data_IF_895887831810
#
_entry.id   IF_895887831810
#
_cell.length_a   1.000
_cell.length_b   1.000
_cell.length_c   1.000
_cell.angle_alpha   90.00
_cell.angle_beta   90.00
_cell.angle_gamma   90.00
#
_symmetry.space_group_name_H-M   'P 1'
#
loop_
_entity.id
_entity.type
_entity.pdbx_description
1 polymer ?
#
# COMPACT_ATOMS: atom_id res chain seq x y z
N UNK A 1 26.57 -63.16 -1.97
CA UNK A 1 24.59 -62.43 -2.67
C UNK A 1 24.34 -61.74 -1.37
N UNK A 2 24.15 -60.44 -1.27
CA UNK A 2 23.77 -59.68 -0.27
C UNK A 2 22.97 -58.81 -0.91
N UNK A 3 21.81 -58.04 -0.47
CA UNK A 3 21.13 -57.16 -0.85
C UNK A 3 21.37 -55.52 -0.81
N UNK A 4 21.44 -54.85 -1.45
CA UNK A 4 21.66 -53.72 -1.15
C UNK A 4 20.01 -53.41 -0.35
N UNK A 5 20.25 -52.45 1.18
CA UNK A 5 19.16 -51.90 1.67
C UNK A 5 18.36 -50.43 1.12
N UNK A 6 17.53 -50.54 0.50
CA UNK A 6 16.81 -49.46 0.26
C UNK A 6 16.78 -48.18 1.52
N UNK A 7 17.44 -47.47 1.47
CA UNK A 7 16.90 -45.93 2.69
C UNK A 7 16.61 -44.77 2.06
N UNK A 8 15.15 -44.84 1.47
CA UNK A 8 14.52 -43.99 1.03
C UNK A 8 14.91 -42.48 1.96
N UNK A 9 15.79 -41.54 1.46
CA UNK A 9 15.38 -40.65 2.54
C UNK A 9 14.80 -39.65 1.73
N UNK A 10 13.50 -39.50 2.94
CA UNK A 10 12.16 -38.44 2.73
C UNK A 10 12.96 -37.12 2.83
N UNK A 11 13.33 -36.38 2.15
CA UNK A 11 13.64 -35.14 2.63
C UNK A 11 11.94 -34.90 2.80
N UNK A 12 11.76 -34.26 4.42
CA UNK A 12 10.86 -33.04 4.75
C UNK A 12 11.59 -31.24 4.96
N UNK A 13 11.03 -31.56 3.39
CA UNK A 13 11.19 -29.87 3.42
C UNK A 13 10.93 -28.68 4.32
N UNK A 14 11.50 -29.02 5.16
CA UNK A 14 10.99 -27.30 6.45
C UNK A 14 10.95 -26.92 5.69
N UNK A 15 9.92 -25.94 4.98
CA UNK A 15 9.41 -24.41 5.39
C UNK A 15 9.55 -24.21 6.27
N UNK A 16 10.86 -23.35 6.82
CA UNK A 16 10.74 -22.36 7.89
C UNK A 16 9.68 -21.12 7.77
N UNK A 17 8.87 -20.80 8.39
CA UNK A 17 8.05 -19.64 8.22
C UNK A 17 9.42 -18.39 8.52
N UNK A 18 9.18 -17.29 7.63
CA UNK A 18 9.80 -16.38 7.94
C UNK A 18 8.94 -15.80 9.05
N UNK A 19 9.36 -15.48 9.97
CA UNK A 19 8.43 -15.21 11.39
C UNK A 19 8.95 -13.92 11.98
N UNK A 20 9.26 -12.99 11.16
CA UNK A 20 9.67 -11.84 11.95
C UNK A 20 9.28 -10.04 10.75
N UNK A 21 7.85 -10.64 10.75
CA UNK A 21 7.45 -9.31 10.14
C UNK A 21 6.30 -8.26 11.10
N UNK A 22 6.47 -6.75 11.40
CA UNK A 22 4.95 -6.28 11.47
C UNK A 22 4.24 -6.31 10.81
N UNK A 23 3.72 -7.12 10.73
CA UNK A 23 2.08 -7.65 9.96
C UNK A 23 0.65 -7.02 10.49
N UNK A 24 0.02 -5.53 10.35
CA UNK A 24 -1.15 -5.11 10.98
C UNK A 24 -1.84 -4.18 10.24
N UNK A 25 -3.24 -3.89 10.62
CA UNK A 25 -4.03 -3.53 9.79
C UNK A 25 -4.60 -1.98 10.82
N UNK A 26 -4.50 -1.27 8.98
CA UNK A 26 -5.08 0.32 9.88
C UNK A 26 -6.49 0.31 8.78
N UNK A 27 -7.68 0.47 9.69
CA UNK A 27 -8.94 0.69 9.15
C UNK A 27 -8.84 2.58 8.05
N UNK A 28 -10.20 2.20 7.49
CA UNK A 28 -9.96 3.77 6.88
C UNK A 28 -10.28 4.64 7.62
N UNK A 29 -9.44 5.57 7.60
CA UNK A 29 -9.59 6.93 8.30
C UNK A 29 -10.59 7.58 7.46
N UNK A 30 -9.95 8.18 5.99
CA UNK A 30 -11.27 8.57 4.93
C UNK A 30 -10.50 8.46 3.70
N UNK A 31 -11.55 8.64 3.05
CA UNK A 31 -11.95 8.83 1.71
C UNK A 31 -11.97 10.13 1.32
N UNK A 32 -11.08 10.70 -0.22
CA UNK A 32 -10.85 12.39 -0.24
C UNK A 32 -10.29 12.82 -1.34
N UNK A 33 -10.84 13.99 -2.10
CA UNK A 33 -9.42 14.65 -3.02
C UNK A 33 -8.77 15.04 -2.47
N UNK A 34 -8.13 14.40 -1.60
CA UNK A 34 -6.58 15.19 -0.90
C UNK A 34 -5.38 14.28 -1.61
N UNK A 35 -4.35 15.34 -1.43
CA UNK A 35 -3.15 14.28 -1.64
C UNK A 35 -1.83 15.31 -1.14
N UNK A 36 -1.54 16.02 0.19
CA UNK A 36 -0.70 16.64 1.00
C UNK A 36 0.88 16.26 0.85
N UNK A 37 0.67 15.52 0.15
CA UNK A 37 2.56 15.25 0.11
C UNK A 37 2.73 15.74 -1.40
N UNK A 38 1.92 15.62 -2.51
CA UNK A 38 2.16 15.87 -3.68
C UNK A 38 1.47 17.25 -4.22
N UNK A 39 0.22 17.36 -3.58
CA UNK A 39 -0.75 18.92 -3.76
C UNK A 39 -0.78 20.07 -2.30
N UNK A 40 0.63 19.81 -1.76
CA UNK A 40 0.20 20.36 -0.34
C UNK A 40 -0.71 21.62 -0.60
N UNK A 41 -1.66 21.28 0.58
CA UNK A 41 -2.49 23.15 0.75
C UNK A 41 -3.58 22.76 -0.39
N UNK A 42 -4.10 21.84 -1.42
CA UNK A 42 -4.94 21.71 -2.39
C UNK A 42 -5.95 20.98 -2.06
N UNK A 43 -6.81 21.41 -2.11
CA UNK A 43 -8.24 20.89 -1.78
C UNK A 43 -9.46 21.74 -2.74
N UNK A 44 -9.38 20.46 -3.89
CA UNK A 44 -9.57 19.16 -3.89
C UNK A 44 -8.26 18.85 -4.97
N UNK A 45 -7.44 17.65 -4.67
CA UNK A 45 -6.54 17.36 -5.61
C UNK A 45 -7.00 16.85 -6.74
N UNK A 46 -5.74 16.61 -7.70
CA UNK A 46 -6.26 15.93 -9.23
C UNK A 46 -6.68 14.44 -8.74
N UNK A 47 -6.65 13.76 -8.02
CA UNK A 47 -7.64 12.64 -7.61
C UNK A 47 -7.45 11.99 -6.37
N UNK A 48 -8.92 11.06 -6.14
CA UNK A 48 -9.28 10.95 -5.31
C UNK A 48 -8.25 9.40 -4.47
N UNK A 49 -8.13 9.47 -3.19
CA UNK A 49 -7.16 8.52 -2.61
C UNK A 49 -8.03 8.23 -1.04
N UNK A 50 -7.27 7.11 -1.06
CA UNK A 50 -7.92 6.65 0.24
C UNK A 50 -7.30 6.57 0.93
N UNK A 51 -6.90 7.12 2.53
CA UNK A 51 -6.45 7.27 3.87
C UNK A 51 -6.39 6.84 4.98
N UNK A 52 -5.20 5.98 5.56
CA UNK A 52 -5.44 5.19 6.94
C UNK A 52 -4.26 5.92 7.81
N UNK A 53 -4.78 5.08 9.27
CA UNK A 53 -2.72 5.86 10.36
C UNK A 53 -4.02 6.88 11.07
N UNK A 54 -3.18 7.89 10.90
CA UNK A 54 -3.39 9.14 12.15
C UNK A 54 -4.23 10.11 11.87
N UNK A 55 -4.79 10.66 13.28
CA UNK A 55 -5.82 11.27 12.21
C UNK A 55 -5.85 12.98 12.32
N UNK A 56 -4.03 12.99 12.44
CA UNK A 56 -3.14 14.18 11.99
C UNK A 56 -3.68 14.89 10.60
N UNK A 57 -3.81 13.62 9.96
CA UNK A 57 -4.11 13.98 8.41
C UNK A 57 -4.65 15.18 7.89
N UNK A 58 -4.25 15.96 7.08
CA UNK A 58 -5.08 17.74 6.28
C UNK A 58 -4.22 17.50 5.83
N UNK A 59 -4.60 18.80 4.87
CA UNK A 59 -4.37 19.26 2.98
C UNK A 59 -3.27 19.81 3.27
N UNK A 60 -2.57 19.74 4.05
CA UNK A 60 -1.06 20.83 3.92
C UNK A 60 0.18 19.71 4.42
N UNK A 61 -0.46 18.79 5.64
CA UNK A 61 0.77 18.26 6.08
C UNK A 61 2.25 18.93 6.15
N UNK A 62 2.21 19.47 7.21
CA UNK A 62 3.39 20.89 7.21
C UNK A 62 4.28 19.43 7.71
N UNK A 63 5.44 19.74 7.12
CA UNK A 63 7.09 18.76 7.86
C UNK A 63 7.28 19.15 8.76
N UNK A 64 7.14 20.73 9.67
CA UNK A 64 7.69 21.06 11.10
C UNK A 64 6.61 20.44 12.05
N UNK A 65 5.23 19.68 11.79
CA UNK A 65 4.15 19.32 12.61
C UNK A 65 4.09 18.01 12.05
N UNK A 66 5.25 16.90 12.78
CA UNK A 66 4.90 15.62 12.66
C UNK A 66 3.83 15.25 13.47
N UNK A 67 2.59 14.24 12.30
CA UNK A 67 2.03 13.30 12.66
C UNK A 67 1.24 12.74 14.64
N UNK A 68 2.73 12.57 14.98
CA UNK A 68 2.87 11.90 16.68
C UNK A 68 2.28 13.60 17.81
N UNK A 69 2.51 14.59 16.77
CA UNK A 69 2.26 15.82 17.81
C UNK A 69 1.19 16.40 17.85
N UNK A 70 0.33 15.96 16.45
CA UNK A 70 -1.06 16.06 16.61
C UNK A 70 -2.26 15.03 16.47
N UNK A 71 -1.67 14.00 16.11
CA UNK A 71 -2.63 13.23 16.12
C UNK A 71 -3.54 12.53 17.31
N UNK A 72 -4.80 12.33 17.89
CA UNK A 72 -4.84 12.14 19.12
C UNK A 72 -5.57 10.43 18.85
N UNK A 73 -5.82 9.73 18.25
CA UNK A 73 -5.88 8.74 17.40
C UNK A 73 -5.59 8.24 16.36
N UNK A 74 -5.57 7.02 15.87
CA UNK A 74 -5.03 6.05 14.45
C UNK A 74 -5.87 4.98 13.96
N UNK A 75 -6.36 4.70 12.84
CA UNK A 75 -6.53 3.82 12.51
C UNK A 75 -6.22 2.28 12.63
N UNK A 76 -4.58 2.33 12.86
CA UNK A 76 -3.72 1.14 13.34
C UNK A 76 -3.66 0.62 14.73
N UNK A 77 -3.34 -1.11 14.03
CA UNK A 77 -3.71 -2.28 15.77
C UNK A 77 -2.19 -1.28 16.47
N UNK A 78 -1.56 -0.99 15.89
CA UNK A 78 -0.34 -0.39 17.12
C UNK A 78 -0.73 0.95 16.99
N UNK A 79 -0.69 1.61 18.27
CA UNK A 79 -1.42 2.74 18.70
C UNK A 79 -0.12 3.71 19.27
N UNK A 80 0.62 3.58 18.51
CA UNK A 80 2.07 4.40 18.45
C UNK A 80 2.17 4.39 17.10
N UNK A 81 1.69 4.20 16.43
CA UNK A 81 1.73 4.44 14.84
C UNK A 81 0.77 5.47 14.53
N UNK A 82 1.27 7.02 14.48
CA UNK A 82 0.48 7.56 13.56
C UNK A 82 0.57 8.25 12.27
N UNK A 83 1.40 7.55 11.70
CA UNK A 83 1.68 7.64 9.94
C UNK A 83 0.84 7.98 9.35
N UNK A 84 1.06 8.11 8.33
CA UNK A 84 0.12 8.52 6.97
C UNK A 84 0.14 7.45 5.64
N UNK A 85 -0.79 6.58 5.49
CA UNK A 85 -0.55 5.72 4.30
C UNK A 85 -1.87 6.05 3.10
N UNK A 86 -1.29 6.30 2.08
CA UNK A 86 -2.22 6.23 1.24
C UNK A 86 -2.26 5.67 -0.12
N UNK A 87 -3.11 5.53 -0.77
CA UNK A 87 -3.39 4.97 -2.36
C UNK A 87 -4.27 5.59 -2.94
N UNK A 88 -4.48 5.87 -4.66
CA UNK A 88 -4.92 5.84 -5.47
C UNK A 88 -6.42 4.90 -5.05
N UNK A 89 -7.72 5.36 -5.38
CA UNK A 89 -9.06 4.92 -5.34
C UNK A 89 -9.17 3.59 -6.91
N UNK A 90 -9.70 3.07 -6.64
CA UNK A 90 -10.47 1.82 -7.65
C UNK A 90 -11.63 1.87 -7.61
N UNK A 91 -12.14 2.41 -9.04
CA UNK A 91 -13.62 2.56 -10.36
C UNK A 91 -13.91 1.43 -10.56
N UNK A 92 -15.04 0.67 -10.81
CA UNK A 92 -15.48 -0.43 -11.42
C UNK A 92 -15.91 0.84 -12.67
N UNK A 93 -16.30 0.55 -13.89
CA UNK A 93 -16.54 1.26 -15.40
C UNK A 93 -17.85 0.10 -15.92
N UNK A 94 -19.07 0.86 -15.77
CA UNK A 94 -20.11 -0.40 -16.32
C UNK A 94 -20.91 -0.43 -17.61
N UNK A 95 -21.09 -1.48 -18.31
CA UNK A 95 -21.53 -1.24 -19.38
C UNK A 95 -21.59 -0.01 -19.74
N UNK A 96 -22.40 0.66 -19.12
CA UNK A 96 -23.61 1.82 -19.53
C UNK A 96 -22.49 3.39 -19.60
N UNK A 97 -21.13 3.00 -19.19
CA UNK A 97 -20.01 4.33 -19.21
C UNK A 97 -20.14 4.47 -17.99
N UNK A 98 -21.09 4.35 -16.82
CA UNK A 98 -21.02 5.30 -15.49
C UNK A 98 -19.88 4.63 -14.41
N UNK A 99 -19.54 5.05 -13.67
CA UNK A 99 -18.30 4.76 -12.72
C UNK A 99 -18.91 4.34 -11.05
N UNK A 100 -18.74 3.54 -10.42
CA UNK A 100 -18.54 3.11 -9.16
C UNK A 100 -17.50 3.00 -8.54
N UNK A 101 -17.63 3.74 -7.15
CA UNK A 101 -15.96 3.03 -6.39
C UNK A 101 -16.37 1.94 -6.23
N UNK A 102 -14.97 0.93 -5.88
CA UNK A 102 -14.46 -0.27 -5.56
C UNK A 102 -14.61 -0.15 -4.00
N UNK A 103 -14.80 -0.45 -3.02
CA UNK A 103 -14.74 -0.81 -1.38
C UNK A 103 -13.57 -0.99 -1.52
N UNK A 104 -12.83 -1.21 -0.34
CA UNK A 104 -11.75 -2.38 0.16
C UNK A 104 -12.67 -2.77 1.09
N UNK A 105 -11.50 -4.35 1.47
CA UNK A 105 -11.98 -4.96 2.42
C UNK A 105 -10.93 -5.34 3.73
N UNK A 106 -10.90 -5.67 4.52
CA UNK A 106 -10.01 -6.35 5.42
C UNK A 106 -9.32 -7.66 4.95
N UNK A 107 -8.00 -7.77 5.17
CA UNK A 107 -7.32 -8.75 4.75
C UNK A 107 -7.10 -10.53 5.80
N UNK A 108 -7.22 -11.02 5.67
CA UNK A 108 -6.97 -12.20 6.27
C UNK A 108 -6.49 -11.92 7.96
N UNK A 109 -7.83 -12.30 8.51
CA UNK A 109 -7.02 -12.11 10.46
C UNK A 109 -7.31 -10.46 10.71
N UNK A 110 -7.80 -9.54 9.49
CA UNK A 110 -8.05 -8.30 10.13
C UNK A 110 -9.91 -8.07 9.71
N UNK A 111 -10.29 -8.85 9.93
CA UNK A 111 -12.09 -9.02 9.40
C UNK A 111 -12.84 -8.24 10.42
N UNK A 112 -12.54 -7.27 11.55
CA UNK A 112 -12.84 -6.78 12.33
C UNK A 112 -12.95 -5.40 11.50
N UNK A 113 -11.76 -4.84 10.85
CA UNK A 113 -11.37 -4.00 10.52
C UNK A 113 -12.43 -3.08 9.13
N UNK A 114 -12.46 -2.04 9.86
CA UNK A 114 -13.56 -1.47 8.55
C UNK A 114 -12.82 -1.09 7.64
N UNK A 115 -12.54 -1.68 6.37
CA UNK A 115 -12.00 -1.14 4.68
C UNK A 115 -10.55 -1.45 5.12
N UNK A 116 -9.65 0.00 4.38
CA UNK A 116 -8.39 0.16 4.67
C UNK A 116 -7.30 -0.64 4.19
N UNK A 117 -6.22 -0.89 4.91
CA UNK A 117 -5.16 -1.26 4.61
C UNK A 117 -4.47 -2.67 5.39
N UNK A 118 -3.52 -3.46 5.02
CA UNK A 118 -2.60 -4.16 5.89
C UNK A 118 -1.04 -3.45 5.25
N UNK A 119 -0.41 -3.20 6.32
CA UNK A 119 1.05 -2.57 6.44
C UNK A 119 1.88 -3.67 7.00
N UNK A 120 2.88 -3.25 6.38
CA UNK A 120 4.42 -4.36 6.39
C UNK A 120 5.18 -3.43 7.24
N UNK A 121 6.38 -3.59 7.95
CA UNK A 121 7.18 -3.12 8.17
C UNK A 121 8.41 -4.54 8.70
N UNK A 122 9.32 -4.71 7.49
CA UNK A 122 10.41 -6.01 7.40
C UNK A 122 11.45 -5.27 7.58
N UNK A 123 12.42 -5.16 8.66
CA UNK A 123 13.67 -5.54 8.41
C UNK A 123 14.35 -6.15 7.97
N UNK A 124 13.97 -7.05 7.60
CA UNK A 124 14.72 -8.15 6.85
C UNK A 124 14.39 -9.69 6.31
N UNK A 125 14.41 -10.23 5.73
CA UNK A 125 13.68 -11.81 4.90
C UNK A 125 14.82 -12.63 5.56
N UNK A 126 16.38 -12.70 5.62
CA UNK A 126 17.38 -13.51 5.87
C UNK A 126 18.56 -12.99 6.48
N UNK A 127 19.28 -13.55 7.26
CA UNK A 127 20.32 -13.24 8.48
C UNK A 127 19.32 -12.25 9.51
N UNK A 128 20.39 -11.03 9.70
CA UNK A 128 20.20 -10.23 10.60
C UNK A 128 21.10 -9.00 10.28
N UNK A 129 20.73 -8.29 9.16
CA UNK A 129 21.30 -6.99 8.83
C UNK A 129 21.11 -5.77 9.94
N UNK A 130 21.57 -4.90 10.48
CA UNK A 130 20.85 -3.72 11.31
C UNK A 130 20.06 -2.70 10.17
N UNK A 131 18.99 -2.17 10.45
CA UNK A 131 18.20 -0.95 9.93
C UNK A 131 17.85 -0.18 10.69
N UNK A 132 17.72 0.75 9.60
CA UNK A 132 17.60 2.26 10.60
C UNK A 132 16.08 2.50 9.88
N UNK A 133 15.04 2.73 11.24
CA UNK A 133 14.06 3.35 11.25
C UNK A 133 13.82 4.49 10.78
N UNK A 134 12.61 4.95 10.13
CA UNK A 134 12.37 6.46 9.91
C UNK A 134 12.00 7.47 11.00
N UNK A 135 12.27 8.61 10.48
CA UNK A 135 12.25 9.25 11.54
C UNK A 135 11.43 10.71 11.03
N UNK A 136 10.91 11.97 12.46
CA UNK A 136 10.04 12.17 12.07
C UNK A 136 10.66 13.45 10.87
N UNK A 137 9.50 13.99 9.99
CA UNK A 137 10.13 14.32 8.94
C UNK A 137 10.06 13.59 7.88
N UNK A 138 10.31 12.56 7.85
CA UNK A 138 10.53 11.29 6.75
C UNK A 138 9.13 10.96 5.79
N UNK A 139 9.39 11.11 4.44
CA UNK A 139 7.87 11.32 3.44
C UNK A 139 8.71 10.38 2.32
N UNK A 140 7.78 9.55 1.75
CA UNK A 140 8.11 8.84 0.74
C UNK A 140 6.89 8.88 -0.43
N UNK A 141 6.87 9.14 -1.50
CA UNK A 141 6.23 8.27 -2.69
C UNK A 141 7.01 7.37 -3.59
N UNK A 142 6.05 6.57 -4.23
CA UNK A 142 6.51 5.43 -5.26
C UNK A 142 5.42 5.49 -6.03
N UNK A 143 6.11 5.32 -7.37
CA UNK A 143 5.12 4.87 -8.37
C UNK A 143 4.93 6.23 -9.08
N UNK A 144 3.99 6.63 -10.08
CA UNK A 144 3.73 7.41 -11.08
C UNK A 144 2.23 7.91 -11.47
N UNK A 145 1.34 8.44 -11.02
CA UNK A 145 0.34 8.20 -11.20
C UNK A 145 -0.13 8.84 -12.69
N UNK A 146 0.60 9.42 -13.40
CA UNK A 146 0.43 9.93 -15.20
C UNK A 146 1.39 8.70 -16.09
N UNK A 147 1.79 7.22 -15.31
CA UNK A 147 2.25 6.27 -15.89
C UNK A 147 1.02 5.15 -16.88
N UNK A 148 1.05 4.90 -17.99
CA UNK A 148 0.77 4.25 -18.31
C UNK A 148 1.24 3.43 -19.33
N UNK A 149 2.25 3.27 -19.10
CA UNK A 149 3.24 2.59 -19.54
C UNK A 149 4.36 0.85 -18.96
N UNK A 150 4.05 -0.06 -19.33
CA UNK A 150 5.04 -0.86 -18.28
C UNK A 150 6.43 -0.83 -18.17
N UNK A 151 7.22 -0.31 -18.80
CA UNK A 151 8.50 0.00 -19.28
C UNK A 151 8.77 1.33 -18.02
N UNK A 152 7.90 1.67 -17.68
CA UNK A 152 8.53 3.10 -16.56
C UNK A 152 7.97 2.55 -15.49
N UNK A 153 6.67 1.50 -15.47
CA UNK A 153 6.47 1.46 -13.88
C UNK A 153 7.26 -0.05 -13.44
N UNK A 154 7.92 -0.65 -14.83
CA UNK A 154 8.84 -1.76 -14.05
C UNK A 154 9.98 -1.27 -13.06
N UNK A 155 10.17 0.09 -13.51
CA UNK A 155 11.21 0.62 -12.13
C UNK A 155 11.30 0.28 -11.19
N UNK A 156 9.67 0.39 -10.81
CA UNK A 156 9.00 0.43 -9.13
C UNK A 156 9.08 -0.98 -9.36
N UNK A 157 10.12 -1.79 -8.78
CA UNK A 157 9.69 -3.41 -8.61
C UNK A 157 8.99 -4.17 -8.06
N UNK A 158 8.17 -3.73 -7.61
CA UNK A 158 7.08 -4.15 -7.08
C UNK A 158 5.83 -3.25 -6.54
N UNK A 159 5.20 -2.60 -7.35
CA UNK A 159 3.80 -2.18 -7.87
C UNK A 159 3.08 -3.17 -8.40
N UNK A 160 2.49 -4.27 -8.19
CA UNK A 160 1.60 -5.46 -8.36
C UNK A 160 0.19 -5.59 -8.33
N UNK A 161 -0.28 -6.53 -9.09
CA UNK A 161 -1.97 -7.18 -8.74
C UNK A 161 -1.69 -8.20 -8.46
N UNK A 162 -2.48 -8.90 -7.66
CA UNK A 162 -3.04 -10.05 -7.84
C UNK A 162 -4.50 -10.12 -7.66
N UNK A 163 -4.68 -11.12 -8.62
CA UNK A 163 -6.37 -11.50 -8.61
C UNK A 163 -6.56 -12.62 -8.11
N UNK A 164 -7.16 -12.19 -6.81
CA UNK A 164 -7.50 -13.24 -5.57
C UNK A 164 -8.95 -14.15 -5.77
N UNK A 165 -8.64 -15.67 -5.81
CA UNK A 165 -9.36 -16.75 -6.23
C UNK A 165 -9.95 -16.93 -4.99
N UNK A 166 -9.09 -16.86 -3.85
CA UNK A 166 -9.99 -17.00 -2.52
C UNK A 166 -9.04 -16.24 -1.75
N UNK A 167 -9.34 -15.59 -0.07
CA UNK A 167 -8.31 -15.25 0.90
C UNK A 167 -7.15 -15.49 0.95
N UNK A 168 -6.69 -17.05 0.53
CA UNK A 168 -5.47 -17.33 0.32
C UNK A 168 -4.42 -17.30 -0.92
N UNK A 169 -4.75 -16.77 -1.66
CA UNK A 169 -4.50 -16.49 -3.17
C UNK A 169 -3.05 -15.18 -2.99
N UNK A 170 -1.79 -15.91 -3.44
CA UNK A 170 -0.71 -15.27 -2.89
C UNK A 170 0.38 -14.94 -4.23
N UNK A 171 -0.05 -15.77 -5.40
CA UNK A 171 0.89 -16.10 -6.08
C UNK A 171 -0.13 -15.47 -7.56
N UNK A 172 0.98 -15.12 -8.57
CA UNK A 172 0.71 -14.81 -9.84
C UNK A 172 0.44 -13.02 -9.92
N UNK A 173 1.62 -12.59 -9.08
CA UNK A 173 1.67 -11.04 -9.51
C UNK A 173 1.68 -11.06 -10.81
N UNK A 174 0.64 -9.61 -11.54
CA UNK A 174 1.14 -8.97 -12.83
C UNK A 174 1.34 -7.27 -12.41
N UNK A 175 2.06 -6.52 -12.71
CA UNK A 175 2.30 -5.32 -13.21
C UNK A 175 0.72 -4.44 -13.46
N UNK A 176 -0.04 -4.77 -14.73
CA UNK A 176 -1.56 -4.52 -15.17
C UNK A 176 -2.33 -5.04 -14.52
N UNK A 177 -3.56 -4.48 -14.58
CA UNK A 177 -4.76 -4.67 -13.98
C UNK A 177 -4.94 -6.30 -14.39
N UNK A 178 -6.09 -7.37 -13.63
CA UNK A 178 -6.16 -8.04 -13.84
C UNK A 178 -6.98 -7.92 -15.07
N UNK A 179 -7.40 -9.25 -15.91
CA UNK A 179 -8.10 -9.05 -16.75
C UNK A 179 -9.39 -9.99 -16.47
N UNK A 180 -9.48 -10.69 -15.23
CA UNK A 180 -10.35 -11.74 -15.47
C UNK A 180 -11.20 -11.23 -13.73
N UNK A 181 -12.43 -11.87 -14.09
CA UNK A 181 -13.09 -11.71 -12.32
C UNK A 181 -12.38 -11.91 -11.55
N UNK A 182 -12.04 -11.50 -10.71
CA UNK A 182 -11.24 -11.70 -9.26
C UNK A 182 -12.49 -12.49 -8.01
N UNK A 183 -12.84 -13.65 -8.01
CA UNK A 183 -13.83 -13.74 -6.82
C UNK A 183 -13.75 -13.28 -5.17
N UNK A 184 -11.98 -13.24 -5.15
CA UNK A 184 -11.99 -13.12 -3.35
C UNK A 184 -12.01 -11.36 -3.54
N UNK A 185 -11.72 -10.48 -4.75
CA UNK A 185 -11.12 -9.21 -4.76
C UNK A 185 -9.78 -9.14 -5.82
N UNK A 186 -9.26 -7.76 -5.73
CA UNK A 186 -7.94 -7.61 -6.87
C UNK A 186 -7.02 -6.89 -5.25
N UNK A 187 -6.25 -7.67 -4.99
CA UNK A 187 -5.31 -7.19 -4.28
C UNK A 187 -4.11 -6.09 -5.03
N UNK A 188 -3.55 -5.25 -4.59
CA UNK A 188 -2.71 -4.11 -4.61
C UNK A 188 -1.78 -4.44 -3.57
N UNK A 189 -0.20 -4.44 -3.95
CA UNK A 189 0.84 -4.56 -3.75
C UNK A 189 2.02 -2.94 -3.84
N UNK A 190 2.08 -2.54 -2.73
CA UNK A 190 2.92 -1.06 -2.96
C UNK A 190 4.07 -1.20 -1.93
N UNK A 191 5.32 -1.76 -2.38
CA UNK A 191 6.56 -1.76 -2.19
C UNK A 191 7.37 -0.83 -2.28
N UNK A 192 7.87 -0.46 -0.67
CA UNK A 192 8.89 0.81 -0.40
C UNK A 192 10.06 0.50 -1.10
N UNK A 193 11.05 1.53 -1.30
CA UNK A 193 12.90 1.24 -1.41
C UNK A 193 13.21 0.97 -0.31
N UNK A 194 13.88 0.48 -0.35
CA UNK A 194 14.97 -0.32 1.04
C UNK A 194 16.04 0.20 1.64
N UNK A 195 16.77 1.69 0.73
CA UNK A 195 18.01 2.01 1.03
C UNK A 195 17.28 3.30 1.16
N UNK A 196 18.29 4.08 1.65
CA UNK A 196 18.49 5.70 2.31
C UNK A 196 19.49 6.26 1.96
N UNK A 197 19.97 7.51 1.35
CA UNK A 197 20.81 8.66 1.64
C UNK A 197 21.68 8.89 2.72
N UNK A 198 20.98 8.45 3.79
CA UNK A 198 21.44 8.69 5.19
C UNK A 198 21.67 10.28 5.51
N UNK A 199 20.65 10.86 4.45
CA UNK A 199 20.63 12.34 4.96
C UNK A 199 19.21 13.29 4.96
N UNK A 200 18.58 12.98 3.89
CA UNK A 200 17.48 13.59 3.56
C UNK A 200 16.25 12.76 3.94
N UNK A 201 15.40 13.17 5.26
CA UNK A 201 13.86 13.12 5.46
C UNK A 201 13.42 12.79 3.83
N UNK A 202 13.25 13.53 3.23
CA UNK A 202 12.39 14.16 2.30
C UNK A 202 13.09 14.41 1.13
N UNK A 203 12.97 14.41 -0.63
CA UNK A 203 13.40 15.02 -1.73
C UNK A 203 12.24 15.98 -2.14
N UNK A 204 12.27 16.81 -3.15
CA UNK A 204 11.20 17.56 -4.01
C UNK A 204 10.12 16.75 -4.61
N UNK A 205 10.85 15.34 -4.89
CA UNK A 205 9.96 14.78 -5.96
C UNK A 205 9.48 13.78 -4.67
N UNK A 206 9.90 13.50 -3.54
CA UNK A 206 9.48 12.43 -2.80
C UNK A 206 10.19 11.53 -2.81
N UNK A 207 11.03 10.91 -3.81
CA UNK A 207 11.61 9.72 -4.06
C UNK A 207 12.98 9.46 -4.33
N UNK A 208 13.84 10.69 -4.89
CA UNK A 208 15.12 10.30 -5.19
C UNK A 208 16.16 10.24 -4.05
N UNK A 209 15.73 10.46 -2.47
CA UNK A 209 16.33 10.19 -1.27
C UNK A 209 16.23 8.77 -1.03
N UNK A 210 15.66 8.04 -1.44
CA UNK A 210 15.48 6.74 -1.51
C UNK A 210 15.65 5.73 -2.78
N UNK A 211 16.23 4.74 -2.78
CA UNK A 211 16.72 3.83 -3.84
C UNK A 211 16.28 1.83 -3.32
N UNK A 212 16.05 1.23 -4.44
CA UNK A 212 15.71 0.04 -4.12
C UNK A 212 17.18 -0.60 -4.64
N UNK A 213 17.45 -2.15 -3.75
CA UNK A 213 18.66 -2.30 -4.08
C UNK A 213 19.36 -2.22 -5.46
N UNK A 214 20.85 -2.21 -5.55
CA UNK A 214 21.65 -2.20 -6.90
C UNK A 214 21.50 -3.72 -7.58
N UNK A 215 21.28 -4.58 -7.21
CA UNK A 215 21.43 -6.34 -7.43
C UNK A 215 20.72 -7.04 -6.57
N UNK A 216 20.25 -7.64 -6.89
CA UNK A 216 19.04 -8.43 -6.23
C UNK A 216 17.40 -8.12 -5.95
N UNK A 217 16.83 -8.36 -4.39
CA UNK A 217 15.92 -8.11 -4.73
C UNK A 217 16.16 -7.90 -2.71
N UNK A 218 14.80 -6.97 -1.82
CA UNK A 218 14.64 -7.60 -0.78
C UNK A 218 15.00 -8.39 -0.20
N UNK A 219 14.12 -9.63 -0.79
CA UNK A 219 14.05 -10.68 -0.31
C UNK A 219 15.02 -11.62 -0.37
N UNK A 220 16.42 -11.18 -1.31
CA UNK A 220 17.57 -11.43 -1.11
C UNK A 220 18.64 -10.92 -0.04
N UNK A 221 18.39 -9.47 0.43
CA UNK A 221 19.14 -8.95 1.01
C UNK A 221 19.73 -7.95 0.08
N UNK A 222 19.43 -7.93 -1.02
CA UNK A 222 20.09 -7.05 -2.35
C UNK A 222 21.36 -5.81 -1.61
N UNK A 223 22.76 -5.62 -2.01
CA UNK A 223 22.80 -4.00 -1.29
C UNK A 223 22.60 -2.85 -1.81
N UNK A 224 22.58 -2.42 -1.17
CA UNK A 224 22.28 -0.78 -1.43
C UNK A 224 23.25 -0.18 -2.46
N UNK A 225 22.94 0.52 -2.99
CA UNK A 225 23.28 1.78 -3.94
C UNK A 225 24.65 2.20 -2.89
N UNK A 226 25.71 3.06 -3.88
CA UNK A 226 26.48 3.80 -2.53
C UNK A 226 26.32 5.09 -2.33
N UNK A 227 25.12 5.18 -3.30
CA UNK A 227 24.53 7.02 -3.07
C UNK A 227 23.70 6.54 -1.91
N UNK A 228 23.08 5.32 -2.12
CA UNK A 228 21.99 4.95 -0.50
C UNK A 228 22.14 4.01 0.38
N UNK A 229 23.69 4.55 1.06
CA UNK A 229 24.31 3.13 1.43
C UNK A 229 23.11 2.83 3.18
N UNK A 230 22.45 3.54 3.46
CA UNK A 230 21.35 3.06 4.80
C UNK A 230 20.79 2.29 4.50
N UNK A 231 20.46 0.67 5.21
CA UNK A 231 19.53 0.14 4.62
C UNK A 231 18.37 0.39 5.84
N UNK A 232 17.00 0.74 5.23
CA UNK A 232 15.68 0.91 5.74
C UNK A 232 14.73 -0.51 5.82
N UNK A 233 14.20 -0.07 7.26
CA UNK A 233 12.85 -1.06 6.57
C UNK A 233 12.21 -1.49 5.33
N UNK A 234 11.50 -2.78 5.07
CA UNK A 234 10.84 -2.48 3.87
C UNK A 234 9.50 -2.33 4.50
N UNK A 235 8.52 -1.54 3.94
CA UNK A 235 7.54 -0.79 4.47
C UNK A 235 6.32 -1.41 2.71
N UNK A 236 5.37 -2.16 3.59
CA UNK A 236 4.55 -2.47 2.44
C UNK A 236 3.10 -2.24 2.90
N UNK A 237 2.59 -1.85 1.69
CA UNK A 237 0.81 -1.91 1.50
C UNK A 237 0.45 -3.35 1.26
N UNK A 238 -0.33 -4.04 1.43
CA UNK A 238 -1.35 -4.89 0.62
C UNK A 238 -2.82 -4.31 0.64
N UNK A 239 -3.63 -4.00 -0.20
CA UNK A 239 -4.84 -3.53 -0.65
C UNK A 239 -5.55 -4.43 -0.86
N UNK A 240 -6.86 -4.93 -0.50
CA UNK A 240 -7.84 -5.14 -1.05
C UNK A 240 -8.85 -4.84 -1.53
N UNK A 241 -9.40 -4.69 -2.80
CA UNK A 241 -10.36 -4.01 -3.62
C UNK A 241 -11.62 -5.01 -3.48
N UNK A 242 -12.34 -5.10 -2.95
CA UNK A 242 -13.75 -6.06 -2.96
C UNK A 242 -14.51 -5.80 -4.34
N UNK A 243 -13.78 -6.60 -5.34
CA UNK A 243 -14.40 -6.43 -6.67
C UNK A 243 -15.73 -7.55 -6.39
N UNK A 244 -16.42 -7.96 -5.68
CA UNK A 244 -17.00 -9.13 -5.51
C UNK A 244 -18.42 -8.79 -6.21
N UNK A 245 -19.05 -7.70 -6.31
CA UNK A 245 -20.32 -6.79 -6.63
C UNK A 245 -20.17 -6.81 -8.00
N UNK A 246 -18.69 -6.80 -8.98
CA UNK A 246 -18.94 -6.25 -10.31
C UNK A 246 -18.06 -7.08 -10.88
N UNK A 247 -18.37 -8.55 -10.41
CA UNK A 247 -17.52 -9.47 -11.25
C UNK A 247 -18.50 -10.31 -12.23
N UNK A 248 -19.72 -9.70 -12.07
CA UNK A 248 -20.66 -10.38 -13.47
C UNK A 248 -20.27 -9.75 -15.30
N UNK A 249 -19.56 -10.42 -15.42
CA UNK A 249 -19.26 -10.60 -17.25
C UNK A 249 -20.23 -9.11 -18.13
N UNK A 250 -21.75 -9.33 -17.65
CA UNK A 250 -22.40 -8.71 -18.65
C UNK A 250 -23.17 -7.12 -17.74
N UNK A 251 -21.85 -6.54 -17.06
CA UNK A 251 -21.76 -5.80 -16.48
C UNK A 251 -20.48 -4.87 -16.89
N UNK A 252 -19.62 -5.77 -17.94
CA UNK A 252 -18.09 -5.10 -17.96
C UNK A 252 -18.70 -4.39 -19.44
N UNK A 253 -17.37 -3.76 -19.83
CA UNK A 253 -17.38 -3.54 -21.20
C UNK A 253 -17.29 -3.95 -22.41
N UNK A 254 -18.62 -4.06 -23.42
CA UNK A 254 -18.66 -4.91 -24.69
C UNK A 254 -17.06 -5.55 -25.35
N UNK A 255 -16.25 -4.79 -25.19
CA UNK A 255 -15.15 -5.20 -25.93
C UNK A 255 -14.50 -5.80 -25.40
N UNK A 256 -14.78 -6.34 -23.96
CA UNK A 256 -14.33 -7.45 -23.15
C UNK A 256 -13.03 -7.00 -22.37
N UNK A 257 -12.80 -5.16 -22.57
CA UNK A 257 -11.87 -4.56 -21.33
C UNK A 257 -11.86 -5.29 -20.36
N UNK A 258 -11.00 -5.01 -19.11
CA UNK A 258 -11.06 -5.03 -17.71
C UNK A 258 -11.70 -3.65 -17.17
N UNK A 259 -12.59 -4.04 -16.45
CA UNK A 259 -13.70 -2.36 -16.09
C UNK A 259 -13.06 -1.57 -14.76
N UNK A 260 -12.24 -1.82 -14.21
CA UNK A 260 -11.21 -1.10 -13.65
C UNK A 260 -10.12 -0.06 -13.66
N UNK A 261 -10.74 1.05 -13.13
CA UNK A 261 -9.83 2.43 -13.57
C UNK A 261 -9.66 3.20 -12.05
N UNK A 262 -8.13 2.95 -12.17
CA UNK A 262 -7.88 4.17 -11.44
C UNK A 262 -8.77 5.51 -10.90
N UNK A 263 -8.34 6.34 -9.73
CA UNK A 263 -8.99 7.82 -9.46
C UNK A 263 -8.62 8.56 -10.55
N UNK A 264 -7.76 8.62 -10.80
CA UNK A 264 -6.19 9.41 -12.04
C UNK A 264 -6.90 9.16 -13.74
N UNK A 265 -7.65 8.17 -13.81
CA UNK A 265 -8.07 7.81 -15.29
C UNK A 265 -7.14 6.69 -15.84
N UNK A 266 -6.25 6.19 -14.72
CA UNK A 266 -5.58 5.13 -15.56
C UNK A 266 -6.40 3.71 -15.32
N UNK A 267 -6.79 2.86 -16.83
CA UNK A 267 -7.33 1.54 -17.12
C UNK A 267 -6.08 0.50 -17.44
N UNK A 268 -4.94 0.77 -17.22
CA UNK A 268 -3.78 -0.04 -17.66
C UNK A 268 -3.38 -0.72 -16.20
N UNK A 269 -3.58 0.03 -15.38
CA UNK A 269 -2.41 -0.26 -13.94
C UNK A 269 -1.30 0.19 -13.44
N UNK A 270 -1.15 0.84 -14.54
CA UNK A 270 0.71 1.22 -14.23
C UNK A 270 0.54 2.13 -13.41
N UNK A 271 -0.29 3.11 -13.34
CA UNK A 271 -0.42 4.02 -13.07
C UNK A 271 -0.50 4.50 -11.14
N UNK A 272 -0.71 3.23 -11.13
CA UNK A 272 -0.71 2.69 -9.24
C UNK A 272 0.83 3.49 -8.53
N UNK A 273 0.31 4.18 -7.02
CA UNK A 273 1.53 4.61 -6.75
C UNK A 273 0.97 4.52 -5.12
N UNK A 274 1.83 4.76 -3.69
CA UNK A 274 1.85 4.56 -2.74
C UNK A 274 2.37 6.08 -1.94
N UNK A 275 1.89 6.60 -1.31
CA UNK A 275 1.96 7.97 -0.32
C UNK A 275 2.40 7.87 0.97
N UNK A 276 3.51 7.94 1.44
CA UNK A 276 4.06 7.71 3.27
C UNK A 276 4.03 8.68 3.64
N UNK A 277 3.43 9.39 4.97
CA UNK A 277 3.96 10.35 5.74
C UNK A 277 4.47 9.27 7.33
N UNK A 278 5.79 9.44 7.54
CA UNK A 278 5.99 8.92 8.87
C UNK A 278 5.45 9.17 10.12
N UNK A 279 5.18 8.38 10.87
CA UNK A 279 4.50 9.03 12.67
C UNK A 279 4.24 8.02 13.17
N UNK A 280 5.20 7.18 13.61
CA UNK A 280 5.73 6.37 14.95
C UNK A 280 6.42 7.29 16.00
N UNK A 281 5.71 7.24 17.05
CA UNK A 281 6.18 7.90 18.14
C UNK A 281 7.50 7.23 18.64
N UNK A 282 8.07 8.05 19.06
CA UNK A 282 9.46 8.29 19.58
C UNK A 282 10.78 7.07 18.81
N UNK A 283 10.71 5.85 19.31
CA UNK A 283 11.83 5.15 19.23
C UNK A 283 10.72 3.59 18.63
N UNK A 284 9.77 4.09 18.99
CA UNK A 284 8.92 2.32 18.93
C UNK A 284 9.05 1.79 17.37
N UNK A 285 9.38 1.80 16.52
CA UNK A 285 9.67 1.73 15.39
C UNK A 285 11.21 1.13 15.43
N UNK A 286 11.84 1.60 15.62
CA UNK A 286 13.66 1.35 16.04
C UNK A 286 13.39 0.18 16.41
N UNK A 287 12.65 0.25 17.74
CA UNK A 287 12.58 -0.91 18.57
C UNK A 287 12.31 -2.15 18.73
N UNK A 288 11.54 -2.04 17.23
CA UNK A 288 10.42 -2.91 16.53
C UNK A 288 11.45 -3.51 15.45
N UNK A 289 12.28 -3.23 14.69
CA UNK A 289 13.30 -3.56 13.71
C UNK A 289 14.32 -4.19 14.50
N UNK A 290 14.44 -3.57 15.53
CA UNK A 290 16.02 -4.39 16.60
C UNK A 290 15.84 -5.28 16.78
N UNK A 291 14.45 -5.72 17.67
CA UNK A 291 13.62 -7.00 18.22
C UNK A 291 13.46 -7.69 17.55
N UNK A 292 12.91 -7.67 15.85
CA UNK A 292 12.75 -8.13 14.76
C UNK A 292 11.34 -9.38 15.14
N UNK A 293 10.53 -8.73 16.05
CA UNK A 293 9.07 -9.27 16.48
C UNK A 293 8.03 -9.00 15.78
N UNK A 294 7.00 -10.29 15.55
CA UNK A 294 5.77 -10.59 14.71
C UNK A 294 4.92 -9.19 15.94
N UNK A 295 4.76 -10.02 17.40
CA UNK A 295 3.20 -9.62 17.94
C UNK A 295 4.18 -8.32 18.45
N UNK A 296 5.49 -8.65 18.64
CA UNK A 296 6.03 -6.86 19.67
C UNK A 296 5.01 -6.32 20.48
N UNK A 297 5.18 -7.04 21.55
CA UNK A 297 4.98 -6.86 23.35
C UNK A 297 5.58 -5.45 23.58
N UNK A 298 6.67 -5.00 23.26
CA UNK A 298 7.24 -3.76 23.80
C UNK A 298 6.30 -2.18 22.65
N UNK A 299 5.83 -2.80 21.82
CA UNK A 299 5.03 -1.93 21.00
C UNK A 299 3.51 -1.75 21.91
N UNK A 300 2.87 -0.60 22.19
CA UNK A 300 1.44 -0.19 22.53
C UNK A 300 0.67 -0.56 21.52
N UNK A 301 -0.55 -1.31 21.35
CA UNK A 301 -1.34 -1.70 20.63
C UNK A 301 -3.26 -1.68 21.30
N UNK A 302 -4.30 -1.66 19.98
CA UNK A 302 -4.95 -1.62 20.27
C UNK A 302 -5.99 -2.15 19.45
N UNK A 303 -7.20 -2.77 19.93
CA UNK A 303 -8.01 -3.84 18.98
C UNK A 303 -8.20 -2.87 17.71
N UNK A 304 -8.95 -3.76 16.97
CA UNK A 304 -9.44 -3.17 15.38
C UNK A 304 -10.61 -2.25 15.67
N UNK A 305 -11.18 -3.07 16.70
CA UNK A 305 -12.72 -2.08 17.13
C UNK A 305 -12.33 -0.73 17.64
N UNK A 306 -11.81 -0.59 18.94
CA UNK A 306 -10.64 0.90 18.45
C UNK A 306 -10.67 1.69 17.85
N UNK A 307 -9.70 0.99 16.96
CA UNK A 307 -9.18 1.56 15.39
C UNK A 307 -9.80 2.14 14.56
N UNK A 308 -11.16 1.24 14.47
CA UNK A 308 -12.10 1.53 13.82
C UNK A 308 -13.34 3.35 13.89
N UNK A 309 -12.58 3.76 15.68
CA UNK A 309 -13.48 4.73 16.00
C UNK A 309 -12.81 6.11 15.51
N UNK A 310 -11.54 5.70 15.11
CA UNK A 310 -10.99 6.69 14.59
C UNK A 310 -11.08 6.96 13.10
N UNK A 311 -11.87 8.28 12.99
CA UNK A 311 -12.46 8.58 11.70
C UNK A 311 -11.84 10.33 11.30
N UNK A 312 -11.60 10.62 10.11
CA UNK A 312 -11.99 12.16 9.34
C UNK A 312 -13.31 12.09 8.53
N UNK A 313 -14.44 13.43 8.71
CA UNK A 313 -14.80 13.56 7.74
C UNK A 313 -13.89 14.29 6.44
N UNK A 314 -14.52 14.11 5.17
CA UNK A 314 -14.47 14.40 4.37
C UNK A 314 -13.93 16.00 4.06
N UNK A 315 -12.86 16.75 3.41
CA UNK A 315 -12.81 18.05 3.65
C UNK A 315 -13.62 18.39 1.82
N UNK A 316 -13.13 17.48 0.91
CA UNK A 316 -13.98 17.63 0.04
C UNK A 316 -15.12 16.97 -0.74
N UNK A 317 -16.00 18.12 -0.49
CA UNK A 317 -17.59 17.96 -0.72
C UNK A 317 -18.08 16.96 -2.01
N UNK A 318 -17.88 15.88 -2.48
CA UNK A 318 -18.65 15.81 -3.79
C UNK A 318 -19.09 14.32 -3.49
N UNK A 319 -19.97 13.26 -4.48
CA UNK A 319 -20.04 12.26 -4.62
C UNK A 319 -19.09 11.29 -5.10
N UNK A 320 -18.49 10.20 -4.72
CA UNK A 320 -17.28 9.69 -4.83
C UNK A 320 -18.05 8.29 -4.79
N UNK A 321 -19.23 7.99 -4.12
CA UNK A 321 -19.58 6.60 -3.66
C UNK A 321 -20.45 6.07 -4.49
N UNK A 322 -21.56 7.38 -4.96
CA UNK A 322 -22.58 6.71 -6.17
C UNK A 322 -22.32 6.47 -7.22
N UNK A 323 -23.54 6.20 -8.27
CA UNK A 323 -23.00 6.07 -9.66
C UNK A 323 -22.57 6.97 -10.50
N UNK A 324 -21.69 7.36 -11.10
CA UNK A 324 -21.18 8.71 -11.80
C UNK A 324 -20.54 8.71 -12.91
N UNK A 325 -21.28 9.64 -13.83
CA UNK A 325 -20.88 9.80 -15.10
C UNK A 325 -19.88 10.00 -15.87
N UNK A 326 -18.66 10.39 -14.33
CA UNK A 326 -16.97 10.75 -14.68
C UNK A 326 -16.80 10.50 -13.26
N UNK A 327 -15.37 10.11 -13.22
CA UNK A 327 -14.27 10.08 -12.20
C UNK A 327 -14.21 11.33 -11.42
N UNK A 328 -14.55 11.91 -10.25
CA UNK A 328 -14.48 12.76 -9.61
C UNK A 328 -12.17 13.01 -9.83
N UNK A 329 -12.64 14.43 -10.62
CA UNK A 329 -10.70 14.96 -11.13
C UNK A 329 -10.57 14.84 -12.61
N UNK A 330 -11.71 14.07 -13.09
CA UNK A 330 -11.12 13.39 -14.77
C UNK A 330 -12.43 14.56 -15.27
N UNK A 331 -13.27 15.56 -15.17
CA UNK A 331 -14.53 16.11 -15.71
C UNK A 331 -13.77 16.79 -16.68
N UNK A 332 -14.31 16.99 -18.35
CA UNK A 332 -14.16 17.22 -19.52
C UNK A 332 -12.62 16.73 -20.04
N UNK A 333 -12.71 15.43 -19.63
CA UNK A 333 -11.30 14.41 -20.78
C UNK A 333 -11.94 13.98 -22.00
N UNK A 334 -13.90 14.02 -21.99
CA UNK A 334 -13.98 13.20 -23.11
C UNK A 334 -14.03 13.86 -24.23
N UNK A 335 -13.39 15.10 -24.45
CA UNK A 335 -13.40 15.92 -25.15
C UNK A 335 -12.99 15.72 -26.77
N UNK A 336 -11.74 14.57 -26.77
CA UNK A 336 -10.73 14.78 -28.19
C UNK A 336 -10.34 12.90 -28.00
N UNK A 337 -11.28 12.74 -28.98
CA UNK A 337 -11.27 11.76 -29.42
C UNK A 337 -10.42 11.51 -30.72
#
# INVERSE_FOLDING_TARGET
>A
MHPPSLWAWALLAQLSPADALLRFSCSQLVVDRLDPLVNPGTAPSPHVHQIVGGNAFNVSMNPLSPPPETATCTTCTFADDFSNYWTAVLYFRARNGTYHRVPQKPNLGFEAANGGMTIYYTPFFRGNPKVTAFSPGFRMLIGNAASRSREITSQYRQLTYTCLQNALTRTGETLDMPKVPCPAGIMSNVRFPTCWDGKNLDSPDHMSHVAYPSSGTFETNGPCPSTHPVKIPQLFYEVIWDTSKFNKKDMWPEDGSQPFVWSQGDETGFGNHGDYVFGWKGDALQKAMDSNCDRCPQLKSQSLVEGNKCSKGRVVREDIDGWLDSIPGLQGAEGHH
#
